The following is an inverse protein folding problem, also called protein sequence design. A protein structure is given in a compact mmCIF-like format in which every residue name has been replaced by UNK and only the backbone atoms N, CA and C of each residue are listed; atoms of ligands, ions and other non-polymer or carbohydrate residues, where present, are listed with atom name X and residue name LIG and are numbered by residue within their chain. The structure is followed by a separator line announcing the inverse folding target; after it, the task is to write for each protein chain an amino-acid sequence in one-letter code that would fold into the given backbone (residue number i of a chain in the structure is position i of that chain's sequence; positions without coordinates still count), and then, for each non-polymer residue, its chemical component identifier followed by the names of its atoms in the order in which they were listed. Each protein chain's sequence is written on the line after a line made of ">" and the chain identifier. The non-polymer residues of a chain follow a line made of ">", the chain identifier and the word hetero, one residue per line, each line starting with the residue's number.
data_IF_996626820595
#
_entry.id   IF_996626820595
#
_cell.length_a   1.000
_cell.length_b   1.000
_cell.length_c   1.000
_cell.angle_alpha   90.00
_cell.angle_beta   90.00
_cell.angle_gamma   90.00
#
_symmetry.space_group_name_H-M   'P 1'
#
loop_
_entity.id
_entity.type
_entity.pdbx_description
1 polymer ?
#
# COMPACT_ATOMS: atom_id res chain seq x y z
N UNK A 1 11.63 8.20 4.55
CA UNK A 1 9.95 8.72 4.15
C UNK A 1 9.51 9.81 4.54
N UNK A 2 9.22 10.14 3.08
CA UNK A 2 8.57 11.84 3.46
C UNK A 2 7.21 11.32 3.08
N UNK A 3 6.13 11.55 4.42
CA UNK A 3 4.65 11.31 4.12
C UNK A 3 4.52 12.72 3.87
N UNK A 4 3.88 12.46 2.97
CA UNK A 4 2.72 13.90 1.83
C UNK A 4 1.16 14.04 2.58
N UNK A 5 0.62 12.67 2.48
CA UNK A 5 -0.51 12.93 2.94
C UNK A 5 -0.16 11.96 4.55
N UNK A 6 -0.97 12.71 5.14
CA UNK A 6 -1.26 12.12 6.93
C UNK A 6 -1.98 10.86 6.86
N UNK A 7 -1.85 10.23 7.87
CA UNK A 7 -2.62 9.14 8.13
C UNK A 7 -3.99 9.38 8.97
N UNK A 8 -5.31 9.13 8.58
CA UNK A 8 -6.61 8.96 8.90
C UNK A 8 -6.29 8.84 10.14
N UNK A 9 -6.71 9.99 11.32
CA UNK A 9 -6.86 9.88 12.58
C UNK A 9 -8.09 9.13 13.23
N UNK A 10 -7.57 8.11 14.04
CA UNK A 10 -8.91 7.03 14.79
C UNK A 10 -9.84 7.98 15.26
N UNK A 11 -9.69 9.61 15.64
CA UNK A 11 -11.03 10.66 16.45
C UNK A 11 -11.17 10.98 15.09
N UNK A 12 -11.48 10.80 13.62
CA UNK A 12 -11.73 11.18 12.76
C UNK A 12 -12.64 10.25 12.30
N UNK A 13 -12.98 8.91 12.57
CA UNK A 13 -13.49 7.76 12.37
C UNK A 13 -14.73 8.09 13.25
N UNK A 14 -16.08 7.64 12.37
CA UNK A 14 -17.08 7.31 13.23
C UNK A 14 -17.10 5.83 13.99
N UNK A 15 -17.96 5.67 14.99
CA UNK A 15 -18.31 4.43 15.47
C UNK A 15 -18.08 3.07 15.02
N UNK A 16 -18.83 2.88 13.50
CA UNK A 16 -18.71 2.16 12.70
C UNK A 16 -17.28 1.64 11.96
N UNK A 17 -16.96 2.42 12.15
CA UNK A 17 -15.21 2.89 11.57
C UNK A 17 -14.14 2.29 12.15
N UNK A 18 -14.26 2.48 13.56
CA UNK A 18 -13.59 2.61 15.18
C UNK A 18 -13.90 0.92 15.03
N UNK A 19 -15.30 0.47 15.15
CA UNK A 19 -15.49 -1.21 15.40
C UNK A 19 -14.75 -1.90 14.51
N UNK A 20 -14.70 -1.41 13.15
CA UNK A 20 -14.27 -2.63 11.77
C UNK A 20 -12.82 -2.49 12.45
N UNK A 21 -11.63 -1.02 12.40
CA UNK A 21 -10.66 -1.03 12.87
C UNK A 21 -10.27 -1.67 13.64
N UNK A 22 -10.78 -2.44 14.67
CA UNK A 22 -10.34 -2.94 15.69
C UNK A 22 -10.45 -4.52 15.19
N UNK A 23 -10.94 -4.82 14.64
CA UNK A 23 -11.34 -6.09 13.75
C UNK A 23 -10.18 -6.64 12.75
N UNK A 24 -9.63 -5.57 12.23
CA UNK A 24 -8.21 -5.96 11.35
C UNK A 24 -7.42 -6.48 11.88
N UNK A 25 -6.56 -6.90 11.06
CA UNK A 25 -5.24 -8.11 11.43
C UNK A 25 -4.49 -6.52 11.94
N UNK A 26 -3.61 -6.63 13.46
CA UNK A 26 -2.63 -5.45 13.62
C UNK A 26 -0.80 -6.32 13.88
N UNK A 27 -0.89 -7.42 13.20
CA UNK A 27 0.53 -8.06 13.05
C UNK A 27 0.85 -7.35 11.75
N UNK A 28 2.29 -7.16 12.24
CA UNK A 28 2.96 -6.45 11.73
C UNK A 28 3.50 -6.97 10.42
N UNK A 29 3.77 -6.92 9.13
CA UNK A 29 4.29 -7.23 7.74
C UNK A 29 5.35 -7.95 8.56
N UNK A 30 6.35 -7.53 8.65
CA UNK A 30 7.47 -7.69 9.07
C UNK A 30 8.62 -8.00 7.75
N UNK A 31 9.87 -7.89 8.02
CA UNK A 31 10.75 -7.14 7.15
C UNK A 31 11.22 -8.61 5.81
N UNK A 32 10.99 -9.75 6.36
CA UNK A 32 10.82 -10.61 4.95
C UNK A 32 9.91 -10.24 4.25
N UNK A 33 8.72 -10.70 4.48
CA UNK A 33 7.42 -9.64 3.57
C UNK A 33 8.08 -9.13 2.22
N UNK A 34 8.21 -7.70 3.69
CA UNK A 34 8.88 -6.43 3.73
C UNK A 34 9.94 -6.72 1.98
N UNK A 35 10.87 -7.08 2.21
CA UNK A 35 12.32 -7.30 1.61
C UNK A 35 11.32 -7.90 0.29
N UNK A 36 11.13 -9.00 -0.10
CA UNK A 36 10.05 -9.58 -0.90
C UNK A 36 9.52 -8.68 -2.03
N UNK A 37 8.87 -7.95 -1.38
CA UNK A 37 7.71 -6.94 -2.05
C UNK A 37 8.69 -5.87 -2.56
N UNK A 38 9.73 -5.39 -1.74
CA UNK A 38 10.42 -4.41 -2.37
C UNK A 38 11.46 -5.03 -3.49
N UNK A 39 11.46 -6.34 -3.24
CA UNK A 39 12.65 -6.40 -4.39
C UNK A 39 12.06 -7.22 -6.00
N UNK A 40 10.64 -7.41 -5.54
CA UNK A 40 9.56 -7.55 -6.72
C UNK A 40 9.45 -6.48 -7.50
N UNK A 41 9.12 -5.45 -6.94
CA UNK A 41 8.69 -4.23 -6.91
C UNK A 41 10.04 -3.61 -8.01
N UNK A 42 11.41 -3.40 -7.34
CA UNK A 42 12.61 -3.19 -8.21
C UNK A 42 12.66 -3.78 -9.39
N UNK A 43 12.55 -4.74 -9.90
CA UNK A 43 12.16 -5.55 -11.14
C UNK A 43 11.25 -5.03 -12.34
N UNK A 44 10.46 -4.69 -11.10
CA UNK A 44 9.26 -3.59 -12.51
C UNK A 44 10.41 -2.76 -13.65
N UNK A 45 9.80 -2.96 -14.76
CA UNK A 45 9.74 -2.52 -16.28
C UNK A 45 9.13 -1.34 -16.72
N UNK A 46 7.63 -1.77 -16.02
CA UNK A 46 7.05 -0.36 -16.67
C UNK A 46 6.28 0.69 -15.22
N UNK A 47 5.87 2.09 -15.97
CA UNK A 47 5.58 2.94 -14.80
C UNK A 47 4.26 2.68 -14.18
N UNK A 48 3.34 1.45 -15.36
CA UNK A 48 2.03 0.57 -14.93
C UNK A 48 2.52 -0.72 -13.73
N UNK A 49 3.52 -0.84 -13.85
CA UNK A 49 3.90 -2.03 -12.49
C UNK A 49 3.78 -2.13 -11.37
N UNK A 50 3.27 -2.32 -10.54
CA UNK A 50 2.70 -2.28 -9.31
C UNK A 50 2.40 -3.18 -8.42
N UNK A 51 1.85 -2.89 -7.37
CA UNK A 51 1.10 -3.99 -5.90
C UNK A 51 -0.09 -2.87 -6.25
N UNK A 52 -1.02 -2.65 -7.09
CA UNK A 52 -2.42 -2.17 -7.27
C UNK A 52 -3.52 -3.37 -7.89
N UNK A 53 -5.13 -2.96 -7.76
CA UNK A 53 -5.83 -3.45 -8.86
C UNK A 53 -5.99 -2.46 -10.11
N UNK A 54 -6.02 -3.07 -11.19
CA UNK A 54 -5.92 -2.75 -12.63
C UNK A 54 -7.22 -2.98 -13.24
N UNK A 55 -8.56 -2.73 -11.98
CA UNK A 55 -10.19 -2.79 -13.30
C UNK A 55 -10.63 -1.79 -13.16
N UNK A 56 -11.54 -0.91 -13.80
CA UNK A 56 -12.22 -0.20 -14.12
C UNK A 56 -13.21 0.47 -12.73
N UNK A 57 -13.00 1.45 -11.95
CA UNK A 57 -13.92 1.61 -10.95
C UNK A 57 -12.72 0.97 -9.34
N UNK A 58 -12.19 0.59 -9.96
CA UNK A 58 -11.03 0.51 -8.49
C UNK A 58 -10.40 2.09 -8.46
N UNK A 59 -11.03 2.57 -6.91
CA UNK A 59 -10.30 3.66 -6.14
C UNK A 59 -9.89 3.53 -5.13
N UNK A 60 -8.56 3.24 -4.78
CA UNK A 60 -7.70 2.40 -3.45
C UNK A 60 -6.51 2.70 -3.23
N UNK A 61 -5.60 1.97 -3.02
CA UNK A 61 -4.04 2.03 -2.56
C UNK A 61 -3.39 1.29 -3.26
N UNK A 62 -2.42 1.64 -4.11
CA UNK A 62 -1.24 0.94 -4.74
C UNK A 62 0.28 1.45 -4.29
N UNK A 63 1.41 0.93 -4.13
CA UNK A 63 2.69 0.79 -4.02
C UNK A 63 3.38 0.77 -5.67
N UNK A 64 3.95 1.66 -6.01
CA UNK A 64 4.80 1.92 -7.07
C UNK A 64 6.17 1.87 -6.55
N UNK A 65 7.12 1.54 -7.98
CA UNK A 65 8.58 2.29 -7.95
C UNK A 65 8.67 3.40 -9.43
N UNK A 66 9.33 4.69 -9.11
CA UNK A 66 9.35 5.55 -10.47
C UNK A 66 10.66 6.07 -10.30
N UNK A 67 11.70 5.71 -10.99
CA UNK A 67 12.99 6.21 -11.18
C UNK A 67 13.79 6.20 -9.91
N UNK A 68 13.44 4.63 -9.48
CA UNK A 68 14.01 3.71 -7.91
C UNK A 68 13.57 4.66 -6.70
N UNK A 69 12.53 5.58 -7.08
CA UNK A 69 11.73 6.01 -5.63
C UNK A 69 10.72 5.08 -5.68
N UNK A 70 10.59 4.46 -4.14
CA UNK A 70 9.12 3.34 -3.99
C UNK A 70 7.94 4.62 -3.57
N UNK A 71 6.79 4.28 -3.88
CA UNK A 71 6.07 5.12 -3.72
C UNK A 71 4.39 4.66 -3.37
N UNK A 72 3.81 5.11 -2.24
CA UNK A 72 2.71 4.79 -1.81
C UNK A 72 1.47 5.90 -2.58
N UNK A 73 0.59 5.19 -3.22
CA UNK A 73 -0.29 6.67 -3.69
C UNK A 73 -1.83 5.74 -3.81
N UNK A 74 -2.81 6.78 -3.98
CA UNK A 74 -4.01 6.13 -4.66
C UNK A 74 -3.84 6.07 -5.90
N UNK A 75 -4.59 5.19 -6.43
CA UNK A 75 -5.14 4.55 -7.71
C UNK A 75 -6.48 4.93 -7.83
N UNK A 76 -6.85 5.65 -9.20
CA UNK A 76 -8.17 6.04 -9.47
C UNK A 76 -8.59 5.34 -10.90
N UNK A 77 -10.01 4.89 -11.12
CA UNK A 77 -10.18 3.98 -11.84
C UNK A 77 -9.66 2.96 -12.34
N UNK A 78 -8.60 2.61 -11.74
CA UNK A 78 -7.77 1.24 -12.09
C UNK A 78 -6.14 2.12 -12.47
N UNK A 79 -5.98 2.95 -12.37
CA UNK A 79 -4.85 3.93 -13.03
C UNK A 79 -4.06 4.46 -12.51
N UNK A 80 -3.06 3.52 -12.24
CA UNK A 80 -1.12 3.46 -12.01
C UNK A 80 -1.84 4.87 -10.45
N UNK A 81 -0.15 5.43 -10.34
CA UNK A 81 -0.21 6.77 -9.49
C UNK A 81 -1.19 7.99 -9.99
N UNK A 82 -2.11 7.60 -8.81
CA UNK A 82 -2.77 9.53 -8.72
C UNK A 82 -2.17 10.37 -8.38
N UNK A 83 -2.63 9.83 -6.49
CA UNK A 83 -2.64 10.84 -5.18
C UNK A 83 -1.00 10.53 -4.50
N UNK A 84 0.03 11.02 -4.49
CA UNK A 84 1.23 10.32 -3.86
C UNK A 84 1.21 10.62 -1.87
N UNK A 85 0.73 9.46 -1.55
CA UNK A 85 0.84 9.84 -0.19
C UNK A 85 1.57 9.25 0.18
N UNK A 86 3.15 8.50 0.58
CA UNK A 86 4.37 8.77 0.87
C UNK A 86 5.45 8.47 -0.41
N UNK A 87 6.49 8.80 0.05
CA UNK A 87 7.51 8.41 -0.82
C UNK A 87 8.92 7.65 0.05
N UNK A 88 9.82 7.00 -0.85
CA UNK A 88 10.74 6.34 -0.10
C UNK A 88 12.16 6.50 -0.90
N UNK A 89 12.94 7.42 -0.85
CA UNK A 89 14.16 7.39 -1.85
C UNK A 89 15.03 6.28 -1.61
N UNK A 90 14.88 6.00 -0.72
CA UNK A 90 15.84 4.18 -0.46
C UNK A 90 15.10 2.79 -0.08
N UNK A 91 15.66 2.01 -0.65
CA UNK A 91 14.82 0.26 -0.61
C UNK A 91 14.39 0.09 0.65
N UNK A 92 15.49 0.30 1.42
CA UNK A 92 15.88 -0.08 3.01
C UNK A 92 14.93 1.18 3.71
N UNK A 93 14.65 2.15 3.49
CA UNK A 93 13.67 2.61 4.36
C UNK A 93 12.23 2.33 3.74
N UNK A 94 11.89 2.03 2.57
CA UNK A 94 10.80 1.22 2.37
C UNK A 94 10.35 0.18 3.19
N UNK A 95 10.95 -1.01 3.29
CA UNK A 95 11.33 -2.16 3.97
C UNK A 95 11.19 -1.83 5.01
N UNK A 96 11.95 -1.21 5.85
CA UNK A 96 11.46 -0.62 7.14
C UNK A 96 10.11 -0.14 7.92
N UNK A 97 10.02 0.80 7.23
CA UNK A 97 8.33 1.34 6.80
C UNK A 97 7.84 0.18 6.87
N UNK A 98 7.36 -0.19 5.90
CA UNK A 98 6.02 -1.17 5.39
C UNK A 98 6.26 -2.49 6.18
N UNK A 99 7.48 -2.94 6.90
CA UNK A 99 8.12 -3.99 7.99
C UNK A 99 7.03 -3.79 9.21
N UNK A 100 6.92 -2.01 9.48
CA UNK A 100 6.28 -2.25 10.62
C UNK A 100 4.46 -1.46 10.42
N UNK A 101 3.95 -2.09 9.82
CA UNK A 101 2.33 -1.93 8.93
C UNK A 101 2.01 -2.67 9.42
N UNK A 102 0.90 -2.55 9.12
CA UNK A 102 -0.27 -4.08 9.36
C UNK A 102 -1.61 -3.45 8.47
N UNK A 103 -2.20 -4.95 8.40
CA UNK A 103 -3.97 -4.00 7.77
C UNK A 103 -4.46 -3.49 8.29
N UNK A 104 -4.44 -3.21 10.04
CA UNK A 104 -5.32 -2.49 10.76
C UNK A 104 -4.44 -0.71 10.55
N UNK A 105 -2.71 -0.73 10.33
CA UNK A 105 -2.36 0.30 10.56
C UNK A 105 -2.50 1.53 8.90
N UNK A 106 -2.45 0.11 7.78
CA UNK A 106 -2.77 0.66 6.58
C UNK A 106 -4.11 0.95 6.04
N UNK A 107 -5.08 0.26 6.76
CA UNK A 107 -6.06 0.92 6.24
C UNK A 107 -6.59 3.23 7.13
N UNK A 108 -5.83 3.22 7.65
CA UNK A 108 -5.47 4.77 8.00
C UNK A 108 -4.64 5.85 6.84
N UNK A 109 -4.59 4.64 5.90
CA UNK A 109 -3.74 5.90 4.59
C UNK A 109 -4.67 6.00 3.35
N UNK A 110 -4.46 6.98 2.57
CA UNK A 110 -5.34 7.53 1.48
C UNK A 110 -6.41 8.68 2.60
N UNK A 111 -7.44 8.94 1.17
CA UNK A 111 -8.15 9.90 1.69
C UNK A 111 -9.63 9.47 2.33
N UNK A 112 -9.62 7.90 2.71
CA UNK A 112 -11.12 7.55 3.08
C UNK A 112 -10.71 6.36 3.89
N UNK A 113 -11.12 5.82 5.06
CA UNK A 113 -10.76 4.97 5.98
C UNK A 113 -10.85 3.66 5.39
N UNK A 114 -10.35 2.31 5.13
CA UNK A 114 -10.47 0.95 5.03
C UNK A 114 -10.55 0.94 3.34
N UNK A 115 -9.95 2.14 2.64
CA UNK A 115 -10.43 1.82 0.97
C UNK A 115 -9.64 1.26 0.18
N UNK A 116 -9.94 -0.07 -0.21
CA UNK A 116 -9.34 -1.15 -0.99
C UNK A 116 -7.57 -1.00 -0.52
N UNK A 117 -7.59 -0.79 0.81
CA UNK A 117 -6.22 -1.28 1.32
C UNK A 117 -5.51 -2.30 1.10
N UNK A 118 -3.91 -2.11 1.18
CA UNK A 118 -2.95 -3.40 1.16
C UNK A 118 -2.94 -3.91 1.97
N UNK A 119 -3.36 -4.94 2.38
CA UNK A 119 -3.79 -6.13 3.73
C UNK A 119 -2.09 -7.23 2.84
N UNK A 120 -1.51 -7.76 4.20
CA UNK A 120 -1.03 -9.13 4.04
C UNK A 120 -1.10 -9.99 2.99
N UNK A 121 -2.44 -10.15 2.97
CA UNK A 121 -3.26 -10.97 1.85
C UNK A 121 -2.99 -10.67 0.27
N UNK A 122 -2.72 -9.12 0.35
CA UNK A 122 -2.49 -8.72 -1.33
C UNK A 122 -1.12 -8.32 -1.34
N UNK A 123 -0.14 -8.49 -0.26
CA UNK A 123 0.98 -8.64 -0.30
C UNK A 123 1.82 -10.12 -0.62
N UNK A 124 1.37 -10.80 0.07
CA UNK A 124 1.33 -12.35 -0.45
C UNK A 124 1.05 -12.57 -2.20
N UNK A 125 -0.28 -12.29 -2.45
CA UNK A 125 -0.53 -12.40 -3.63
C UNK A 125 -0.01 -11.46 -4.47
N UNK A 126 0.83 -10.34 -4.14
CA UNK A 126 1.37 -10.26 -5.13
C UNK A 126 2.65 -10.71 -5.43
N UNK A 127 2.69 -11.62 -4.83
CA UNK A 127 4.41 -12.18 -5.07
C UNK A 127 4.55 -13.50 -5.48
N UNK A 128 3.54 -13.59 -5.59
CA UNK A 128 3.02 -14.93 -6.92
C UNK A 128 3.75 -15.04 -8.06
N UNK A 129 3.89 -15.79 -8.96
CA UNK A 129 4.43 -15.28 -10.38
C UNK A 129 2.98 -15.43 -11.56
N UNK A 130 2.20 -15.39 -11.30
CA UNK A 130 1.04 -15.70 -12.22
C UNK A 130 0.17 -14.20 -11.53
N UNK A 131 1.21 -13.44 -10.46
CA UNK A 131 0.02 -12.03 -10.13
C UNK A 131 0.04 -11.40 -11.70
N UNK A 132 -1.77 -11.11 -11.47
CA UNK A 132 -2.39 -9.59 -12.61
C UNK A 132 -2.60 -9.23 -11.39
N UNK A 133 -2.85 -7.44 -11.99
CA UNK A 133 -3.25 -6.81 -11.33
C UNK A 133 -4.61 -6.64 -11.79
N UNK A 134 -4.72 -7.24 -12.94
CA UNK A 134 -6.29 -7.46 -13.91
C UNK A 134 -7.10 -8.52 -13.67
#
# INVERSE_FOLDING_TARGET
>A
MKLIIPKISLNQLSDKEIQLFYTLNAENYGKRLSNDVAEKLAKSTSEHDGLYFSHRDYCGIGIFIQKGTFILSTVYDGYGIDSIIAAFNFKSEFIEWLSNESDQSMSLFGEKFNNQTLTRLRLNWYLEDDYSPF
#
